data_IF_130214232995
#
_entry.id   IF_130214232995
#
_cell.length_a   1.000
_cell.length_b   1.000
_cell.length_c   1.000
_cell.angle_alpha   90.00
_cell.angle_beta   90.00
_cell.angle_gamma   90.00
#
_symmetry.space_group_name_H-M   'P 1'
#
loop_
_entity.id
_entity.type
_entity.pdbx_description
1 polymer ?
#
# COMPACT_ATOMS: atom_id res chain seq x y z
N UNK A 1 9.64 -54.12 -9.14
CA UNK A 1 8.13 -53.95 -9.09
C UNK A 1 7.70 -53.09 -7.94
N UNK A 2 7.57 -51.83 -8.19
CA UNK A 2 7.41 -50.42 -7.18
C UNK A 2 6.46 -50.38 -7.14
N UNK A 3 5.41 -50.70 -6.30
CA UNK A 3 3.79 -50.39 -6.28
C UNK A 3 3.88 -49.00 -6.08
N UNK A 4 3.49 -47.97 -7.24
CA UNK A 4 3.24 -47.04 -6.44
C UNK A 4 1.94 -46.94 -5.83
N UNK A 5 1.61 -46.71 -4.71
CA UNK A 5 0.98 -46.35 -3.52
C UNK A 5 0.08 -45.50 -4.48
N UNK A 6 -1.25 -45.30 -5.11
CA UNK A 6 -2.19 -45.12 -5.67
C UNK A 6 -2.70 -44.13 -4.29
N UNK A 7 -1.97 -42.80 -3.54
CA UNK A 7 -3.80 -42.52 -2.45
C UNK A 7 -4.59 -42.33 -2.97
N UNK A 8 -5.97 -42.80 -2.83
CA UNK A 8 -7.04 -43.03 -2.68
C UNK A 8 -7.13 -41.72 -3.40
N UNK A 9 -8.59 -41.39 -4.26
CA UNK A 9 -8.54 -40.08 -4.85
C UNK A 9 -10.04 -39.94 -3.33
N UNK A 10 -9.88 -39.24 -2.43
CA UNK A 10 -11.03 -39.28 -1.67
C UNK A 10 -12.23 -37.98 -2.54
N UNK A 11 -13.02 -39.50 -3.34
CA UNK A 11 -14.24 -37.80 -3.84
C UNK A 11 -14.85 -37.54 -3.02
N UNK A 12 -15.05 -35.67 -2.56
CA UNK A 12 -16.32 -35.01 -1.79
C UNK A 12 -16.93 -35.13 -2.39
N UNK A 13 -18.23 -35.42 -2.03
CA UNK A 13 -19.59 -34.70 -2.38
C UNK A 13 -19.79 -33.29 -2.00
N UNK A 14 -20.14 -32.93 -3.31
CA UNK A 14 -20.68 -31.32 -2.80
C UNK A 14 -22.26 -31.15 -4.04
N UNK A 15 -22.93 -29.90 -3.44
CA UNK A 15 -23.51 -29.24 -4.19
C UNK A 15 -23.28 -28.99 -5.23
N UNK A 16 -23.65 -28.43 -6.95
CA UNK A 16 -23.74 -27.97 -7.71
C UNK A 16 -23.28 -26.35 -7.46
N UNK A 17 -24.10 -25.60 -6.03
CA UNK A 17 -24.12 -24.15 -5.89
C UNK A 17 -22.57 -24.23 -4.78
N UNK A 18 -22.25 -25.65 -4.64
CA UNK A 18 -20.73 -25.57 -3.86
C UNK A 18 -19.68 -24.91 -4.86
N UNK A 19 -19.61 -25.68 -5.67
CA UNK A 19 -18.65 -25.58 -7.35
C UNK A 19 -18.37 -24.52 -7.81
N UNK A 20 -17.17 -24.43 -8.34
CA UNK A 20 -16.87 -23.39 -9.29
C UNK A 20 -16.91 -23.26 -10.71
N UNK A 21 -17.25 -22.75 -11.44
CA UNK A 21 -17.05 -22.97 -12.79
C UNK A 21 -15.92 -23.41 -13.59
N UNK A 22 -15.01 -24.74 -13.90
CA UNK A 22 -13.63 -24.82 -14.90
C UNK A 22 -13.14 -23.82 -15.63
N UNK A 23 -14.50 -23.22 -16.74
CA UNK A 23 -14.71 -22.22 -17.85
C UNK A 23 -14.26 -20.64 -17.58
N UNK A 24 -14.48 -20.54 -16.11
CA UNK A 24 -14.24 -19.07 -15.61
C UNK A 24 -12.80 -18.73 -15.48
N UNK A 25 -11.96 -18.92 -16.39
CA UNK A 25 -10.58 -18.63 -16.21
C UNK A 25 -9.96 -17.72 -14.79
N UNK A 26 -10.59 -16.48 -14.58
CA UNK A 26 -10.12 -15.97 -13.61
C UNK A 26 -11.07 -16.05 -11.80
N UNK A 27 -11.82 -17.14 -12.08
CA UNK A 27 -12.25 -17.66 -10.83
C UNK A 27 -11.02 -18.87 -10.78
N UNK A 28 -10.67 -19.57 -11.64
CA UNK A 28 -9.99 -20.83 -11.46
C UNK A 28 -8.78 -20.73 -11.29
N UNK A 29 -8.03 -19.55 -11.42
CA UNK A 29 -6.51 -18.76 -10.96
C UNK A 29 -6.45 -18.39 -9.98
N UNK A 30 -7.49 -18.34 -9.15
CA UNK A 30 -7.82 -18.48 -7.79
C UNK A 30 -6.94 -19.21 -6.55
N UNK A 31 -7.16 -20.46 -7.08
CA UNK A 31 -6.98 -21.81 -6.26
C UNK A 31 -5.98 -22.59 -6.41
N UNK A 32 -5.33 -23.15 -5.68
CA UNK A 32 -4.90 -23.95 -5.27
C UNK A 32 -4.69 -25.59 -6.23
N UNK A 33 -3.92 -25.90 -6.91
CA UNK A 33 -4.24 -27.23 -7.87
C UNK A 33 -4.78 -28.33 -6.91
N UNK A 34 -4.37 -28.95 -5.85
CA UNK A 34 -4.59 -29.93 -5.05
C UNK A 34 -6.12 -29.52 -4.64
N UNK A 35 -6.78 -28.42 -4.54
CA UNK A 35 -8.64 -28.13 -4.28
C UNK A 35 -9.49 -28.38 -4.61
N UNK A 36 -9.90 -29.51 -4.26
CA UNK A 36 -11.49 -30.58 -4.53
C UNK A 36 -12.89 -29.24 -4.90
N UNK A 37 -12.68 -27.93 -5.60
CA UNK A 37 -13.83 -27.32 -5.56
C UNK A 37 -14.03 -26.84 -7.12
N UNK A 38 -14.02 -27.86 -7.80
CA UNK A 38 -14.43 -28.35 -8.98
C UNK A 38 -15.11 -29.47 -9.50
N UNK A 39 -16.08 -29.41 -10.62
CA UNK A 39 -16.63 -30.48 -10.99
C UNK A 39 -15.63 -31.76 -11.46
N UNK A 40 -15.40 -32.72 -10.81
CA UNK A 40 -14.90 -34.00 -10.86
C UNK A 40 -15.27 -35.45 -11.64
N UNK A 41 -14.74 -36.70 -12.14
CA UNK A 41 -14.93 -37.71 -12.25
C UNK A 41 -16.33 -37.99 -13.90
N UNK A 42 -17.49 -38.48 -13.63
CA UNK A 42 -18.28 -38.16 -14.99
C UNK A 42 -19.09 -36.68 -14.76
N UNK A 43 -19.06 -36.11 -13.87
CA UNK A 43 -19.69 -34.51 -13.90
C UNK A 43 -18.01 -33.26 -14.85
N UNK A 44 -16.91 -33.94 -14.57
CA UNK A 44 -15.60 -32.89 -15.02
C UNK A 44 -15.71 -32.71 -16.61
N UNK A 45 -16.53 -33.37 -17.15
CA UNK A 45 -16.32 -33.37 -19.01
C UNK A 45 -17.03 -32.16 -19.37
N UNK A 46 -16.51 -31.01 -19.38
CA UNK A 46 -16.83 -29.74 -19.56
C UNK A 46 -18.02 -29.74 -21.01
N UNK A 47 -18.34 -30.56 -21.49
CA UNK A 47 -18.50 -31.09 -22.96
C UNK A 47 -20.56 -31.43 -22.27
N UNK A 48 -20.64 -32.33 -21.95
CA UNK A 48 -21.35 -33.28 -21.19
C UNK A 48 -22.28 -32.79 -20.55
N UNK A 49 -22.12 -32.09 -18.82
CA UNK A 49 -22.66 -31.96 -18.43
C UNK A 49 -22.45 -30.68 -17.46
N UNK A 50 -21.59 -29.93 -17.88
CA UNK A 50 -21.34 -28.31 -17.32
C UNK A 50 -22.61 -27.46 -17.77
N UNK A 51 -23.16 -27.46 -19.04
CA UNK A 51 -24.61 -26.85 -19.52
C UNK A 51 -25.50 -27.12 -18.15
N UNK A 52 -25.70 -28.34 -17.66
CA UNK A 52 -26.54 -28.59 -16.58
C UNK A 52 -26.60 -28.22 -15.47
N UNK A 53 -24.87 -27.81 -14.96
CA UNK A 53 -24.58 -28.00 -13.88
C UNK A 53 -24.61 -26.07 -13.73
N UNK A 54 -24.01 -25.50 -14.30
CA UNK A 54 -24.71 -24.41 -14.63
C UNK A 54 -26.57 -23.48 -14.39
N UNK A 55 -26.78 -24.50 -14.86
CA UNK A 55 -28.61 -24.28 -14.50
C UNK A 55 -28.55 -24.14 -13.17
N UNK A 56 -28.11 -25.49 -12.81
CA UNK A 56 -28.23 -25.96 -11.17
C UNK A 56 -27.36 -24.81 -10.29
N UNK A 57 -26.69 -23.83 -10.83
CA UNK A 57 -26.33 -23.00 -10.24
C UNK A 57 -24.46 -22.90 -9.57
N UNK A 58 -23.76 -23.72 -10.15
CA UNK A 58 -22.48 -23.41 -9.87
C UNK A 58 -22.05 -22.09 -10.58
N UNK A 59 -20.97 -21.65 -9.60
CA UNK A 59 -20.22 -20.11 -9.36
C UNK A 59 -19.64 -19.80 -10.59
N UNK A 60 -20.19 -18.74 -11.00
CA UNK A 60 -19.02 -18.27 -12.15
C UNK A 60 -17.98 -16.81 -11.60
N UNK A 61 -18.93 -16.11 -10.52
CA UNK A 61 -18.37 -15.01 -9.90
C UNK A 61 -18.30 -15.41 -7.83
N UNK A 62 -16.97 -15.21 -7.34
CA UNK A 62 -17.23 -15.90 -5.83
C UNK A 62 -18.37 -14.59 -4.96
N UNK A 63 -18.79 -15.33 -3.95
CA UNK A 63 -19.62 -14.98 -3.22
C UNK A 63 -18.51 -13.97 -2.06
N UNK A 64 -19.24 -13.14 -1.05
CA UNK A 64 -18.63 -12.82 0.20
C UNK A 64 -17.57 -14.01 0.84
N UNK A 65 -18.20 -15.05 1.21
CA UNK A 65 -17.78 -15.99 1.95
C UNK A 65 -16.79 -16.78 1.20
N UNK A 66 -17.39 -16.97 -0.26
CA UNK A 66 -16.15 -17.80 -0.97
C UNK A 66 -14.91 -16.54 -0.71
N UNK A 67 -14.91 -15.38 -0.83
CA UNK A 67 -13.42 -14.24 -0.62
C UNK A 67 -12.95 -14.73 0.57
N UNK A 68 -13.66 -14.69 1.61
CA UNK A 68 -13.22 -14.77 3.09
C UNK A 68 -12.81 -16.28 3.14
N UNK A 69 -12.95 -17.37 2.48
CA UNK A 69 -12.60 -18.60 2.56
C UNK A 69 -11.25 -19.05 2.09
N UNK A 70 -11.07 -17.89 0.54
CA UNK A 70 -10.01 -17.45 -0.08
C UNK A 70 -8.72 -17.09 0.41
N UNK A 71 -9.01 -16.09 1.39
CA UNK A 71 -7.60 -15.62 2.35
C UNK A 71 -7.65 -16.21 3.39
N UNK A 72 -8.86 -17.35 4.01
CA UNK A 72 -8.06 -18.70 4.84
C UNK A 72 -7.24 -19.67 4.33
N UNK A 73 -7.78 -19.90 3.32
CA UNK A 73 -7.06 -20.66 2.15
C UNK A 73 -5.26 -20.02 2.16
N UNK A 74 -5.01 -19.09 1.32
CA UNK A 74 -3.77 -18.11 1.62
C UNK A 74 -3.23 -18.33 2.71
N UNK A 75 -3.81 -17.94 4.11
CA UNK A 75 -3.05 -17.75 5.33
C UNK A 75 -2.69 -19.26 5.52
N UNK A 76 -3.05 -19.80 5.26
CA UNK A 76 -2.94 -21.33 5.79
C UNK A 76 -1.91 -22.19 4.85
N UNK A 77 -1.90 -21.68 3.43
CA UNK A 77 -0.58 -21.91 2.74
C UNK A 77 0.63 -21.34 2.55
N UNK A 78 0.46 -20.02 3.62
CA UNK A 78 1.81 -19.26 3.87
C UNK A 78 2.43 -20.07 5.00
N UNK A 79 2.19 -21.02 5.62
CA UNK A 79 3.02 -21.93 6.48
C UNK A 79 3.47 -23.13 6.07
N UNK A 80 3.01 -23.47 5.28
CA UNK A 80 3.24 -24.83 4.14
C UNK A 80 3.83 -25.32 3.32
N UNK A 81 3.67 -23.80 2.07
CA UNK A 81 3.74 -24.01 1.26
C UNK A 81 4.82 -23.41 0.67
N UNK A 82 4.96 -22.98 -0.74
CA UNK A 82 5.85 -21.87 -1.91
C UNK A 82 5.58 -20.32 -1.50
N UNK A 83 6.17 -20.18 -0.99
CA UNK A 83 5.81 -18.72 -0.75
C UNK A 83 5.34 -17.68 -1.61
N UNK A 84 5.74 -17.75 -2.65
CA UNK A 84 5.99 -17.01 -4.09
C UNK A 84 4.46 -17.19 -4.81
N UNK A 85 3.77 -18.83 -4.92
CA UNK A 85 3.26 -19.21 -5.54
C UNK A 85 1.73 -18.89 -4.66
N UNK A 86 2.17 -19.01 -3.19
CA UNK A 86 0.72 -18.08 -1.83
C UNK A 86 0.41 -17.03 -2.48
N UNK A 87 1.39 -15.62 -2.47
CA UNK A 87 2.10 -14.38 -3.05
C UNK A 87 1.01 -14.01 -4.66
N UNK A 88 1.21 -14.83 -5.31
CA UNK A 88 0.88 -14.70 -6.46
C UNK A 88 -0.68 -15.21 -6.69
N UNK A 89 -0.96 -15.93 -5.74
CA UNK A 89 -2.52 -16.39 -5.62
C UNK A 89 -3.37 -15.20 -4.84
N UNK A 90 -2.93 -14.36 -3.86
CA UNK A 90 -2.85 -13.20 -2.80
C UNK A 90 -3.62 -12.05 -4.00
N UNK A 91 -2.23 -11.92 -4.93
CA UNK A 91 -2.32 -10.64 -5.62
C UNK A 91 -3.73 -10.85 -6.91
N UNK A 92 -3.54 -11.97 -7.19
CA UNK A 92 -4.62 -12.54 -8.19
C UNK A 92 -6.33 -12.33 -7.84
N UNK A 93 -6.26 -12.87 -6.33
CA UNK A 93 -7.56 -12.09 -5.74
C UNK A 93 -7.70 -11.07 -5.57
N UNK A 94 -6.55 -9.99 -4.81
CA UNK A 94 -6.36 -9.31 -5.09
C UNK A 94 -7.05 -8.19 -5.90
N UNK A 95 -6.67 -8.48 -7.35
CA UNK A 95 -7.14 -8.13 -8.74
C UNK A 95 -8.72 -8.27 -9.24
N UNK A 96 -8.69 -9.97 -8.59
CA UNK A 96 -10.24 -10.13 -8.87
C UNK A 96 -11.27 -9.24 -8.54
N UNK A 97 -10.89 -9.01 -6.77
CA UNK A 97 -11.27 -8.39 -5.84
C UNK A 97 -12.07 -6.56 -6.69
N UNK A 98 -11.16 -6.21 -6.99
CA UNK A 98 -10.61 -5.03 -7.76
C UNK A 98 -11.82 -5.03 -9.03
N UNK A 99 -11.59 -6.15 -9.83
CA UNK A 99 -12.53 -5.93 -10.71
C UNK A 99 -13.78 -6.45 -10.37
N UNK A 100 -14.29 -7.35 -9.87
CA UNK A 100 -15.48 -7.75 -9.60
C UNK A 100 -16.30 -7.15 -8.21
N UNK A 101 -15.38 -6.00 -7.73
CA UNK A 101 -15.93 -5.52 -6.46
C UNK A 101 -17.55 -5.38 -6.20
N UNK A 102 -17.90 -4.73 -7.21
CA UNK A 102 -19.72 -3.77 -7.43
C UNK A 102 -20.18 -4.96 -7.36
N UNK A 103 -19.81 -6.17 -8.38
CA UNK A 103 -20.71 -7.74 -8.21
C UNK A 103 -20.92 -8.01 -7.07
N UNK A 104 -19.92 -8.22 -6.59
CA UNK A 104 -19.24 -9.14 -5.63
C UNK A 104 -20.74 -8.39 -3.97
N UNK A 105 -20.86 -6.84 -3.97
CA UNK A 105 -21.04 -6.59 -3.17
C UNK A 105 -23.08 -6.15 -2.95
N UNK A 106 -23.31 -5.53 -4.43
CA UNK A 106 -24.27 -5.25 -4.92
C UNK A 106 -25.77 -6.10 -4.09
N UNK A 107 -26.19 -7.39 -4.11
CA UNK A 107 -26.58 -7.77 -3.11
C UNK A 107 -26.39 -8.40 -1.77
N UNK A 108 -24.62 -7.80 -1.38
CA UNK A 108 -24.52 -8.81 -0.44
C UNK A 108 -24.86 -8.45 0.97
N UNK A 109 -25.23 -9.08 2.07
CA UNK A 109 -25.51 -8.38 3.53
C UNK A 109 -24.54 -8.79 4.53
N UNK A 110 -23.63 -9.91 3.88
CA UNK A 110 -22.24 -10.76 4.43
C UNK A 110 -21.48 -9.16 4.69
N UNK A 111 -21.14 -9.14 5.98
CA UNK A 111 -19.76 -7.94 6.45
C UNK A 111 -18.47 -8.71 6.11
N UNK A 112 -18.02 -7.75 5.32
CA UNK A 112 -16.45 -8.04 4.65
C UNK A 112 -15.52 -7.40 5.58
N UNK A 113 -15.75 -7.28 6.93
CA UNK A 113 -14.47 -7.17 7.99
C UNK A 113 -13.40 -8.20 7.41
N UNK A 114 -13.67 -9.23 7.53
CA UNK A 114 -12.35 -10.24 8.04
C UNK A 114 -11.56 -9.83 7.09
N UNK A 115 -12.01 -9.49 6.19
CA UNK A 115 -10.97 -8.54 4.72
C UNK A 115 -9.89 -8.06 5.52
N UNK A 116 -10.56 -7.21 6.16
CA UNK A 116 -9.46 -5.93 6.92
C UNK A 116 -8.56 -6.20 7.93
N UNK A 117 -9.35 -7.44 8.47
CA UNK A 117 -8.43 -7.86 9.67
C UNK A 117 -7.02 -8.92 9.68
N UNK A 118 -7.62 -9.76 8.13
CA UNK A 118 -6.30 -10.47 8.37
C UNK A 118 -4.98 -10.35 6.94
N UNK A 119 -3.95 -10.91 7.34
CA UNK A 119 -2.79 -10.60 6.62
C UNK A 119 -2.52 -10.83 5.44
N UNK A 120 -3.54 -10.92 4.56
CA UNK A 120 -3.38 -11.42 3.32
C UNK A 120 -2.69 -10.60 2.09
N UNK A 121 -2.76 -9.18 2.20
CA UNK A 121 -2.57 -8.24 1.13
C UNK A 121 -1.00 -8.22 1.03
N UNK A 122 -0.41 -8.85 0.14
CA UNK A 122 0.56 -8.70 -0.81
C UNK A 122 1.48 -7.08 -0.56
N UNK A 123 2.37 -6.95 0.19
CA UNK A 123 3.09 -5.62 -0.03
C UNK A 123 4.30 -6.03 0.45
N UNK A 124 5.41 -4.38 -0.04
CA UNK A 124 6.39 -4.54 0.38
C UNK A 124 6.91 -3.29 1.30
N UNK A 125 8.54 -3.85 1.84
CA UNK A 125 8.73 -1.96 2.19
C UNK A 125 9.55 -1.33 1.31
N UNK A 126 10.51 -0.46 2.17
CA UNK A 126 11.33 0.52 1.25
C UNK A 126 12.76 -0.51 0.94
N UNK A 127 12.81 -1.39 1.13
CA UNK A 127 13.77 -2.41 0.51
C UNK A 127 13.46 -3.22 -0.46
N UNK A 128 12.24 -2.81 -1.10
CA UNK A 128 11.49 -4.22 -1.82
C UNK A 128 11.62 -5.41 -1.11
N UNK A 129 11.40 -5.97 0.22
CA UNK A 129 11.27 -6.98 0.81
C UNK A 129 9.67 -6.87 0.82
N UNK A 130 9.13 -8.18 0.26
CA UNK A 130 7.80 -9.01 -0.26
C UNK A 130 7.51 -9.23 1.09
N UNK A 131 6.31 -8.99 2.16
CA UNK A 131 5.49 -9.50 2.79
C UNK A 131 4.11 -9.28 2.89
N UNK A 132 2.89 -9.81 3.54
CA UNK A 132 2.19 -9.85 4.19
C UNK A 132 1.61 -8.88 5.26
N UNK A 133 0.22 -7.88 4.29
CA UNK A 133 -0.09 -7.07 5.83
C UNK A 133 -1.51 -7.11 5.86
N UNK A 134 -2.22 -6.52 6.87
CA UNK A 134 -3.66 -6.42 6.66
C UNK A 134 -3.88 -4.98 5.78
N UNK A 135 -5.32 -4.79 5.63
CA UNK A 135 -5.52 -3.64 4.66
C UNK A 135 -5.38 -2.34 5.41
N UNK A 136 -5.68 -2.69 7.10
CA UNK A 136 -5.38 -1.22 7.69
C UNK A 136 -4.50 -0.82 8.26
N UNK A 137 -3.30 -1.58 7.86
CA UNK A 137 -1.76 -1.81 8.01
C UNK A 137 -0.90 -1.37 7.22
N UNK A 138 -1.96 -1.00 5.75
CA UNK A 138 -0.36 -0.75 4.55
C UNK A 138 -2.10 0.05 3.61
N UNK A 139 -0.71 0.65 2.43
CA UNK A 139 -1.39 2.33 1.99
C UNK A 139 -0.85 1.68 0.25
N UNK A 140 -2.29 2.29 -0.08
CA UNK A 140 -1.95 2.38 -1.98
C UNK A 140 -0.85 2.86 -2.46
N UNK A 141 -0.16 2.26 -3.19
CA UNK A 141 1.18 2.40 -4.24
C UNK A 141 1.02 4.49 -4.50
N UNK A 142 -0.22 4.85 -4.54
CA UNK A 142 -0.47 6.45 -4.74
C UNK A 142 0.03 6.77 -3.37
N UNK A 143 0.75 6.20 -2.31
CA UNK A 143 0.77 6.89 -1.17
C UNK A 143 2.00 6.49 -0.85
N UNK A 144 2.96 6.03 -1.86
CA UNK A 144 4.07 5.18 -1.67
C UNK A 144 5.63 6.19 -0.06
N UNK A 145 5.18 7.33 -1.38
CA UNK A 145 6.63 8.62 -0.99
C UNK A 145 6.03 8.75 0.39
N UNK A 146 4.81 9.14 0.46
CA UNK A 146 4.44 9.48 2.23
C UNK A 146 4.77 8.54 3.54
N UNK A 147 4.78 7.10 3.11
CA UNK A 147 4.81 6.24 4.08
C UNK A 147 5.90 4.91 3.73
N UNK A 148 6.17 5.25 2.49
CA UNK A 148 7.31 3.72 2.19
C UNK A 148 8.06 3.26 3.59
N UNK A 149 8.49 4.17 4.31
CA UNK A 149 9.65 3.92 5.50
C UNK A 149 8.70 3.37 6.85
N UNK A 150 7.38 3.85 6.80
CA UNK A 150 6.73 3.91 8.15
C UNK A 150 5.48 2.97 7.92
N UNK A 151 5.40 2.75 7.00
CA UNK A 151 4.27 1.27 6.33
C UNK A 151 4.61 0.50 5.16
N UNK A 152 3.96 -0.43 5.47
CA UNK A 152 4.21 -1.18 4.07
C UNK A 152 3.34 -0.97 2.69
N UNK A 153 3.40 -1.32 1.51
CA UNK A 153 2.95 -0.30 0.47
C UNK A 153 2.76 -1.44 -0.90
N UNK A 154 1.80 -1.22 -1.00
CA UNK A 154 1.07 -2.09 -2.25
C UNK A 154 2.15 -2.23 -3.58
N UNK A 155 1.86 -3.42 -4.36
CA UNK A 155 2.66 -3.13 -5.54
C UNK A 155 1.82 -2.49 -6.29
N UNK A 156 0.41 -2.82 -6.45
CA UNK A 156 -0.45 -2.93 -7.52
C UNK A 156 -1.28 -1.79 -7.27
N UNK A 157 -1.78 -0.79 -8.16
CA UNK A 157 -2.81 -0.13 -8.37
C UNK A 157 -4.12 -0.01 -8.39
N UNK A 158 -4.86 -0.42 -7.72
CA UNK A 158 -6.33 -0.63 -7.46
C UNK A 158 -7.28 0.57 -8.00
N UNK A 159 -8.24 0.02 -8.90
CA UNK A 159 -8.97 1.17 -9.70
C UNK A 159 -10.55 1.03 -9.36
N UNK A 160 -11.14 0.46 -8.58
CA UNK A 160 -12.23 -0.03 -7.96
C UNK A 160 -12.60 1.37 -7.36
N UNK A 161 -13.15 2.70 -7.21
CA UNK A 161 -13.25 3.77 -6.01
C UNK A 161 -14.21 2.77 -4.98
N UNK A 162 -15.12 2.06 -5.12
CA UNK A 162 -15.80 1.75 -3.71
C UNK A 162 -14.97 0.70 -3.04
N UNK A 163 -13.72 0.09 -3.86
CA UNK A 163 -13.05 -0.95 -2.97
C UNK A 163 -12.15 0.00 -1.92
N UNK A 164 -11.54 0.96 -3.06
CA UNK A 164 -10.53 1.83 -2.33
C UNK A 164 -11.09 2.78 -1.19
N UNK A 165 -12.35 3.00 -1.24
CA UNK A 165 -13.01 3.97 -0.25
C UNK A 165 -13.36 2.90 1.36
N UNK A 166 -13.68 1.40 0.78
CA UNK A 166 -13.72 0.47 1.83
C UNK A 166 -13.07 0.22 2.70
N UNK A 167 -11.85 -0.18 1.72
CA UNK A 167 -10.29 -0.42 2.38
C UNK A 167 -9.24 0.94 3.02
N UNK A 168 -9.94 2.05 2.71
CA UNK A 168 -9.98 3.40 3.08
C UNK A 168 -8.13 3.86 2.58
N UNK A 169 -7.91 3.13 1.43
CA UNK A 169 -6.76 3.41 0.90
C UNK A 169 -6.79 4.76 -0.85
N UNK A 170 -8.07 4.64 -0.63
CA UNK A 170 -8.04 6.47 -1.81
C UNK A 170 -8.08 7.59 -0.22
N UNK A 171 -8.01 7.60 0.82
CA UNK A 171 -7.74 8.41 2.13
C UNK A 171 -6.29 8.94 2.24
N UNK A 172 -5.89 10.06 1.87
CA UNK A 172 -4.37 10.53 2.53
C UNK A 172 -3.51 10.31 3.56
N UNK A 173 -2.80 9.84 3.64
CA UNK A 173 -2.19 9.28 5.36
C UNK A 173 -2.15 10.07 6.43
N UNK A 174 -2.61 9.54 7.45
CA UNK A 174 -2.63 10.67 8.81
C UNK A 174 -1.39 11.42 9.24
N UNK A 175 -1.31 12.74 9.14
CA UNK A 175 -0.40 13.50 9.74
C UNK A 175 0.90 13.02 10.46
N UNK A 176 0.84 12.11 11.64
CA UNK A 176 1.79 11.27 12.38
C UNK A 176 2.21 10.30 11.69
N UNK A 177 1.69 9.80 10.52
CA UNK A 177 2.11 8.80 9.86
C UNK A 177 3.03 9.33 8.51
N UNK A 178 3.01 10.36 8.20
CA UNK A 178 4.14 11.17 7.47
C UNK A 178 5.40 12.18 7.80
N UNK A 179 4.54 12.65 9.56
CA UNK A 179 5.99 13.15 10.61
C UNK A 179 6.86 11.82 10.60
N UNK A 180 6.61 10.50 10.77
CA UNK A 180 7.34 9.40 11.10
C UNK A 180 8.05 9.39 9.67
N UNK A 181 7.44 9.23 8.45
CA UNK A 181 8.16 8.82 7.73
C UNK A 181 9.40 9.71 7.20
N UNK A 182 9.09 10.97 7.28
CA UNK A 182 9.91 12.50 7.61
C UNK A 182 11.30 12.21 8.93
N UNK A 183 10.69 11.22 9.99
CA UNK A 183 11.88 10.83 11.06
C UNK A 183 13.38 10.07 10.88
N UNK A 184 12.32 8.83 9.99
CA UNK A 184 12.93 7.90 9.43
C UNK A 184 14.09 8.54 8.33
N UNK A 185 13.57 8.78 7.27
CA UNK A 185 14.36 9.71 6.41
C UNK A 185 15.85 10.56 7.62
N UNK A 186 15.63 11.05 8.81
CA UNK A 186 16.63 12.40 9.19
C UNK A 186 17.39 11.19 10.01
N UNK A 187 17.04 9.95 10.22
CA UNK A 187 17.89 8.86 10.88
C UNK A 187 18.63 7.97 10.30
N UNK A 188 17.95 7.53 8.95
CA UNK A 188 18.48 6.83 8.13
C UNK A 188 19.59 7.89 7.52
N UNK A 189 19.74 9.18 7.21
CA UNK A 189 20.30 10.35 6.78
C UNK A 189 21.61 10.33 8.16
N UNK A 190 21.07 10.28 9.11
CA UNK A 190 22.04 10.83 10.12
C UNK A 190 23.15 9.00 10.44
N UNK A 191 22.52 7.69 10.03
CA UNK A 191 23.11 6.92 10.12
C UNK A 191 24.13 6.66 9.12
N UNK A 192 24.95 7.33 8.09
CA UNK A 192 24.56 7.17 6.50
C UNK A 192 24.30 5.88 5.80
N UNK A 193 23.36 5.89 5.87
CA UNK A 193 22.15 4.87 5.58
C UNK A 193 20.94 5.67 4.64
N UNK A 194 20.71 6.46 3.54
CA UNK A 194 19.71 7.34 3.47
C UNK A 194 18.99 6.31 2.10
N UNK A 195 17.84 6.44 2.11
CA UNK A 195 17.19 5.80 1.67
C UNK A 195 17.46 6.30 0.14
N UNK A 196 17.60 5.13 -0.86
CA UNK A 196 17.11 5.42 -2.51
C UNK A 196 16.52 6.39 -3.06
N UNK A 197 15.85 6.48 -2.47
CA UNK A 197 14.29 7.41 -2.87
C UNK A 197 14.20 8.69 -2.27
N UNK A 198 15.45 9.41 -1.32
CA UNK A 198 15.03 10.42 -0.10
C UNK A 198 14.55 11.38 -0.92
N UNK A 199 15.09 12.23 -1.99
CA UNK A 199 14.59 13.38 -2.75
C UNK A 199 13.03 13.66 -2.45
N UNK A 200 12.79 12.23 -3.61
CA UNK A 200 11.09 12.03 -3.98
C UNK A 200 10.15 11.52 -3.02
N UNK A 201 11.10 11.36 -1.88
CA UNK A 201 10.27 10.84 -0.46
C UNK A 201 10.01 12.65 0.27
N UNK A 202 11.01 13.41 0.42
CA UNK A 202 10.77 14.64 1.36
C UNK A 202 10.12 15.65 0.53
N UNK A 203 10.24 15.43 -1.35
CA UNK A 203 9.47 16.53 -1.84
C UNK A 203 8.32 15.94 -2.12
N UNK A 204 7.46 14.63 -1.74
CA UNK A 204 6.59 14.36 -1.66
C UNK A 204 5.50 14.97 -0.09
N UNK A 205 7.00 14.94 1.18
CA UNK A 205 6.42 15.15 2.00
C UNK A 205 6.04 17.00 2.46
N UNK A 206 6.64 17.73 1.76
CA UNK A 206 7.09 19.18 1.15
C UNK A 206 5.42 19.66 0.41
N UNK A 207 4.89 18.72 -0.76
CA UNK A 207 3.88 18.70 -1.51
C UNK A 207 2.57 18.77 -0.31
N UNK A 208 2.88 17.52 0.59
CA UNK A 208 1.28 17.29 1.39
C UNK A 208 1.59 18.55 2.65
N UNK A 209 2.94 18.74 2.71
CA UNK A 209 2.25 19.96 3.60
C UNK A 209 1.91 21.42 3.15
N UNK A 210 2.51 21.37 1.59
CA UNK A 210 2.42 22.56 0.77
C UNK A 210 1.03 22.76 0.92
N UNK A 211 -0.47 21.45 0.14
CA UNK A 211 -1.37 20.87 0.35
C UNK A 211 -2.23 21.72 1.31
N UNK A 212 -1.47 21.35 2.71
CA UNK A 212 -2.42 21.64 4.16
C UNK A 212 -2.29 22.96 4.45
N UNK A 213 -0.95 23.49 4.23
CA UNK A 213 -0.62 24.80 4.19
C UNK A 213 -2.07 26.10 3.21
N UNK A 214 -1.90 25.73 1.98
CA UNK A 214 -3.10 25.98 1.14
C UNK A 214 -4.18 26.17 1.15
N UNK A 215 -4.42 25.04 1.61
CA UNK A 215 -6.26 24.91 1.72
C UNK A 215 -6.39 25.64 2.88
N UNK A 216 -7.80 25.99 2.30
CA UNK A 216 -9.09 26.74 3.60
C UNK A 216 -9.47 25.98 4.66
N UNK A 217 -9.97 24.99 4.10
CA UNK A 217 -10.88 24.26 5.05
C UNK A 217 -10.62 24.34 6.60
N UNK A 218 -11.20 24.02 7.65
CA UNK A 218 -10.35 24.03 8.92
C UNK A 218 -9.42 22.65 9.16
N UNK A 219 -10.03 21.33 8.62
CA UNK A 219 -9.27 19.97 8.26
C UNK A 219 -7.79 20.18 8.21
N UNK A 220 -7.63 20.96 7.32
CA UNK A 220 -6.35 20.80 6.72
C UNK A 220 -5.26 22.26 7.29
N UNK A 221 -5.98 23.14 8.12
CA UNK A 221 -5.57 23.84 9.01
C UNK A 221 -5.12 23.57 10.17
N UNK A 222 -5.84 22.47 10.73
CA UNK A 222 -5.80 21.66 12.14
C UNK A 222 -4.37 20.59 11.94
N UNK A 223 -4.40 20.07 10.93
CA UNK A 223 -2.79 19.29 10.04
C UNK A 223 -2.20 19.84 10.11
N UNK A 224 -1.85 21.43 9.47
CA UNK A 224 -0.71 21.98 9.18
C UNK A 224 -0.46 22.74 10.58
N UNK A 225 -1.22 22.96 11.46
CA UNK A 225 -1.12 23.57 12.58
C UNK A 225 -0.20 22.66 13.67
N UNK A 226 -0.67 21.30 13.06
CA UNK A 226 0.02 19.81 14.09
C UNK A 226 1.57 20.01 13.12
N UNK A 227 1.53 20.03 11.69
CA UNK A 227 3.02 19.47 11.69
C UNK A 227 4.18 20.63 12.13
N UNK A 228 3.46 22.71 11.71
CA UNK A 228 3.94 22.96 12.56
C UNK A 228 4.78 23.54 13.55
N UNK A 229 4.14 22.78 14.89
CA UNK A 229 4.20 22.28 15.99
C UNK A 229 4.97 21.29 15.91
N UNK A 230 4.89 20.39 15.34
CA UNK A 230 5.82 18.96 15.28
C UNK A 230 6.96 18.92 14.83
N UNK A 231 7.86 19.86 13.91
CA UNK A 231 8.67 20.16 13.36
C UNK A 231 9.40 21.52 14.14
N UNK A 232 8.94 22.52 15.03
CA UNK A 232 9.50 23.47 15.34
C UNK A 232 10.26 22.97 16.27
N UNK A 233 11.80 23.53 15.87
CA UNK A 233 13.32 23.18 16.35
C UNK A 233 14.15 22.07 15.53
N UNK A 234 13.29 21.36 14.51
CA UNK A 234 13.39 19.96 14.55
C UNK A 234 14.15 20.68 13.00
N UNK A 235 15.12 19.81 12.39
CA UNK A 235 15.86 19.47 11.37
C UNK A 235 15.26 18.61 10.53
N UNK A 236 14.69 19.48 9.55
CA UNK A 236 13.27 18.58 8.35
C UNK A 236 13.59 19.19 7.42
N UNK A 237 14.78 20.13 7.08
CA UNK A 237 14.56 20.90 5.38
C UNK A 237 16.47 19.69 5.01
N UNK A 238 15.79 19.04 4.04
CA UNK A 238 16.77 18.41 3.11
C UNK A 238 17.82 19.12 2.64
N UNK A 239 18.80 19.84 2.80
CA UNK A 239 20.10 20.32 1.70
C UNK A 239 21.10 19.61 2.11
N UNK A 240 21.03 18.84 0.83
CA UNK A 240 22.61 18.41 -0.33
C UNK A 240 22.12 17.02 0.04
N UNK A 241 22.52 16.54 1.34
CA UNK A 241 22.75 15.33 2.23
C UNK A 241 22.42 15.38 3.40
N UNK A 242 22.07 16.56 4.30
CA UNK A 242 22.21 16.58 5.37
C UNK A 242 20.33 17.13 5.78
N UNK A 243 19.82 17.30 6.38
CA UNK A 243 19.00 17.79 6.98
C UNK A 243 19.05 19.02 7.97
N UNK A 244 18.33 20.25 8.39
CA UNK A 244 18.76 21.40 8.53
C UNK A 244 17.45 21.90 9.49
N UNK A 245 17.34 22.56 10.09
CA UNK A 245 16.29 23.50 10.48
C UNK A 245 16.18 24.55 10.16
N UNK A 246 14.89 25.18 10.47
CA UNK A 246 14.24 26.28 9.24
C UNK A 246 15.36 27.44 9.70
N UNK A 247 16.21 27.46 10.75
CA UNK A 247 17.02 28.95 11.26
C UNK A 247 18.32 28.69 10.23
N UNK A 248 18.59 27.49 10.10
CA UNK A 248 20.03 27.50 9.35
C UNK A 248 19.60 27.55 8.06
N UNK A 249 18.31 27.89 7.25
CA UNK A 249 18.29 27.46 6.04
C UNK A 249 17.84 29.12 5.28
N UNK A 250 18.24 29.33 4.39
CA UNK A 250 18.01 30.82 3.42
C UNK A 250 17.51 30.84 2.59
N UNK A 251 16.39 32.04 1.83
CA UNK A 251 16.11 31.84 0.68
C UNK A 251 17.19 32.38 -0.44
N UNK A 252 18.07 33.43 -0.19
CA UNK A 252 19.16 33.96 -0.66
C UNK A 252 20.21 34.21 0.15
N UNK A 253 21.61 33.03 -0.28
CA UNK A 253 22.73 33.46 0.17
C UNK A 253 23.45 33.50 -0.44
N UNK A 254 24.42 35.20 -0.64
CA UNK A 254 25.24 35.35 -1.32
C UNK A 254 26.50 34.31 -1.58
N UNK A 255 27.36 34.53 -2.86
CA UNK A 255 28.10 33.33 -3.28
C UNK A 255 29.31 32.93 -2.48
N UNK A 256 29.60 34.38 -1.06
CA UNK A 256 31.00 34.52 -0.59
C UNK A 256 30.65 33.48 0.57
N UNK A 257 29.16 33.04 0.70
CA UNK A 257 29.17 32.12 2.14
C UNK A 257 28.38 30.75 1.51
N UNK A 258 28.88 30.81 0.17
CA UNK A 258 28.20 29.17 -0.24
C UNK A 258 29.56 27.73 -0.45
N UNK A 259 29.81 27.90 1.11
CA UNK A 259 30.60 27.26 1.48
C UNK A 259 29.76 25.39 1.90
N UNK A 260 30.27 24.73 1.46
CA UNK A 260 29.50 23.06 1.97
C UNK A 260 29.99 23.27 3.73
N UNK A 261 30.25 23.86 4.79
CA UNK A 261 30.52 23.69 5.42
C UNK A 261 29.93 24.91 6.36
N UNK A 262 29.55 25.65 5.73
CA UNK A 262 28.58 26.72 6.39
C UNK A 262 27.82 26.33 7.20
N UNK A 263 27.52 27.44 8.09
CA UNK A 263 26.43 26.94 9.30
C UNK A 263 25.21 27.51 8.87
N UNK A 264 25.06 27.96 7.86
CA UNK A 264 24.04 28.65 6.81
C UNK A 264 23.72 28.02 5.94
N UNK A 265 23.30 27.22 5.28
CA UNK A 265 22.91 26.51 3.76
C UNK A 265 21.85 27.55 2.65
N UNK A 266 22.13 27.47 1.81
CA UNK A 266 20.63 28.18 0.83
C UNK A 266 19.81 27.15 0.79
N UNK A 267 18.34 27.24 0.69
CA UNK A 267 17.62 26.82 0.29
C UNK A 267 17.52 26.05 -1.56
N UNK A 268 17.05 24.54 -1.20
CA UNK A 268 17.23 24.10 -2.62
C UNK A 268 16.51 24.44 -3.38
N UNK A 269 17.13 24.54 -5.14
CA UNK A 269 16.41 25.30 -6.28
C UNK A 269 14.94 24.30 -6.34
N UNK A 270 14.97 23.08 -6.17
CA UNK A 270 13.99 22.49 -6.11
C UNK A 270 12.55 22.43 -5.35
N UNK A 271 12.99 23.20 -4.26
CA UNK A 271 12.00 23.84 -3.17
C UNK A 271 11.18 24.90 -3.04
N UNK A 272 11.74 25.86 -4.25
CA UNK A 272 11.39 27.20 -4.47
C UNK A 272 9.61 27.12 -4.72
N UNK A 273 9.29 26.17 -5.55
CA UNK A 273 7.91 25.76 -5.31
C UNK A 273 7.17 25.88 -4.06
N UNK A 274 7.30 25.86 -2.80
CA UNK A 274 6.84 25.84 -1.54
C UNK A 274 7.50 26.57 -0.88
N UNK A 275 8.14 27.81 -1.41
CA UNK A 275 9.03 28.74 -0.98
C UNK A 275 7.82 29.80 -0.21
N UNK A 276 6.75 29.67 -0.14
CA UNK A 276 5.97 30.36 0.96
C UNK A 276 5.82 29.54 2.27
N UNK A 277 5.46 28.36 2.01
CA UNK A 277 5.39 27.53 3.19
C UNK A 277 6.80 27.25 3.65
N UNK A 278 8.10 27.02 3.23
CA UNK A 278 8.88 27.16 4.26
C UNK A 278 9.29 28.43 5.04
N UNK A 279 9.25 29.57 4.18
CA UNK A 279 8.95 31.13 4.58
C UNK A 279 8.14 31.12 6.23
N UNK A 280 6.53 31.04 5.70
CA UNK A 280 6.10 30.44 6.89
C UNK A 280 6.64 29.68 7.97
N UNK A 281 7.50 28.27 7.81
CA UNK A 281 7.69 27.58 8.80
C UNK A 281 9.27 27.96 9.48
N UNK A 282 9.41 29.60 8.77
CA UNK A 282 10.71 30.46 9.79
C UNK A 282 11.75 30.36 8.86
N UNK A 283 12.16 29.50 7.77
CA UNK A 283 12.93 30.12 6.86
C UNK A 283 12.64 31.41 6.26
N UNK A 284 14.19 31.99 6.45
CA UNK A 284 14.32 33.45 5.63
C UNK A 284 14.79 33.90 4.53
N UNK A 285 14.24 35.20 4.39
CA UNK A 285 15.33 35.18 2.93
C UNK A 285 16.39 35.69 2.86
N UNK A 286 17.03 36.15 3.94
CA UNK A 286 18.30 36.15 3.66
C UNK A 286 19.43 35.76 5.10
N UNK A 287 20.51 36.44 5.29
CA UNK A 287 21.25 35.95 6.72
C UNK A 287 21.45 37.39 7.06
N UNK A 288 21.20 37.12 8.62
CA UNK A 288 21.14 38.53 9.67
C UNK A 288 22.52 38.75 9.96
N UNK A 289 22.57 39.77 11.00
CA UNK A 289 24.22 39.67 11.85
C UNK A 289 24.47 38.81 12.34
N UNK A 290 23.44 37.74 13.15
CA UNK A 290 23.95 36.78 14.02
C UNK A 290 24.18 35.61 13.34
N UNK A 291 24.66 35.79 12.03
CA UNK A 291 24.87 34.15 10.81
C UNK A 291 26.46 35.06 10.64
N UNK A 292 26.96 36.20 10.90
CA UNK A 292 28.16 36.79 10.29
C UNK A 292 29.09 36.33 11.57
#
# INVERSE_FOLDING_TARGET
MSQQQQTPNVIILAKPMELFDPKAKTVTDLFFEDEQLFPAGRYGSPQKYLPNLKLLGIKSVLTPNDIISRIDAIIKRRETTNEELVRIKADRLLKYIDDKWDQITKNSNASLEALLEKEWIPTVDESGKKFFSKPRECYGKKYKYLVCLAAPVLEYNLRNRNLLKYLKWDTCPDVGIVLKQLEFCRSDVNNKRPPKELRSICNAIYEYMNEAFQANDETSKERFNFINKSLKNESWILCGDKFRSSDKVVINLPNRFQDNDSLIVKLPMEYYRFKDLFKHMGVRDEIGVKDL
#
